data_IF_335641330187
#
_entry.id   IF_335641330187
#
_cell.length_a   1.000
_cell.length_b   1.000
_cell.length_c   1.000
_cell.angle_alpha   90.00
_cell.angle_beta   90.00
_cell.angle_gamma   90.00
#
_symmetry.space_group_name_H-M   'P 1'
#
loop_
_entity.id
_entity.type
_entity.pdbx_description
1 polymer ?
#
# COMPACT_ATOMS: atom_id res chain seq x y z
N UNK A 1 -15.57 2.72 19.31
CA UNK A 1 -14.62 1.39 19.19
C UNK A 1 -13.03 1.64 19.34
N UNK A 2 -12.94 1.07 20.98
CA UNK A 2 -11.73 0.71 21.28
C UNK A 2 -10.40 -0.18 20.50
N UNK A 3 -10.15 0.02 19.77
CA UNK A 3 -9.46 -1.09 18.69
C UNK A 3 -7.74 -0.97 20.07
N UNK A 4 -7.63 -2.11 20.61
CA UNK A 4 -6.16 -2.23 21.32
C UNK A 4 -5.27 -1.87 20.37
N UNK A 5 -3.80 -1.17 20.62
CA UNK A 5 -3.00 -0.93 19.73
C UNK A 5 -1.94 -1.71 19.82
N UNK A 6 -2.01 -2.87 20.49
CA UNK A 6 -1.27 -4.70 20.36
C UNK A 6 -1.78 -5.44 19.35
N UNK A 7 -3.08 -4.99 18.82
CA UNK A 7 -3.64 -5.93 18.10
C UNK A 7 -2.77 -4.84 16.24
N UNK A 8 -2.30 -3.68 16.41
CA UNK A 8 -1.92 -2.92 15.22
C UNK A 8 -0.12 -3.08 15.49
N UNK A 9 0.21 -3.03 16.29
CA UNK A 9 1.91 -3.20 16.68
C UNK A 9 2.14 -4.39 16.29
N UNK A 10 2.63 -5.44 17.30
CA UNK A 10 3.11 -6.84 17.31
C UNK A 10 2.43 -7.70 15.89
N UNK A 11 1.31 -7.82 16.18
CA UNK A 11 0.95 -8.86 14.79
C UNK A 11 1.17 -8.43 13.60
N UNK A 12 0.74 -7.13 13.14
CA UNK A 12 0.83 -6.89 12.06
C UNK A 12 2.24 -6.81 11.86
N UNK A 13 3.39 -6.34 12.54
CA UNK A 13 4.55 -6.64 12.26
C UNK A 13 4.82 -7.72 12.07
N UNK A 14 4.40 -8.95 12.69
CA UNK A 14 5.05 -10.14 12.98
C UNK A 14 4.63 -11.00 11.28
N UNK A 15 3.65 -10.36 10.97
CA UNK A 15 2.76 -10.78 9.61
C UNK A 15 3.38 -9.84 7.78
N UNK A 16 3.24 -8.50 8.85
CA UNK A 16 3.83 -7.75 7.22
C UNK A 16 5.10 -7.11 7.12
N UNK A 17 6.27 -7.87 8.35
CA UNK A 17 7.23 -7.93 7.48
C UNK A 17 8.29 -8.82 6.46
N UNK A 18 7.46 -10.18 7.42
CA UNK A 18 8.13 -11.45 6.16
C UNK A 18 7.16 -11.11 4.58
N UNK A 19 6.39 -10.64 4.99
CA UNK A 19 5.55 -9.79 2.77
C UNK A 19 6.24 -9.04 2.18
N UNK A 20 6.57 -8.15 3.09
CA UNK A 20 7.29 -7.20 2.83
C UNK A 20 8.68 -7.42 2.11
N UNK A 21 9.53 -8.58 3.34
CA UNK A 21 10.73 -9.07 2.68
C UNK A 21 10.57 -9.92 0.92
N UNK A 22 9.45 -10.40 1.14
CA UNK A 22 9.01 -11.50 0.12
C UNK A 22 8.73 -10.51 -0.99
N UNK A 23 7.73 -9.78 -1.37
CA UNK A 23 7.67 -8.51 -1.83
C UNK A 23 8.98 -7.95 -3.07
N UNK A 24 9.94 -7.99 -2.06
CA UNK A 24 11.09 -7.51 -2.14
C UNK A 24 11.61 -8.01 -2.96
N UNK A 25 11.93 -9.97 -2.69
CA UNK A 25 12.69 -10.28 -3.67
C UNK A 25 11.75 -10.45 -5.12
N UNK A 26 10.87 -10.67 -4.76
CA UNK A 26 9.45 -10.34 -6.06
C UNK A 26 10.35 -9.50 -6.87
N UNK A 27 10.39 -8.49 -6.34
CA UNK A 27 10.58 -7.15 -7.03
C UNK A 27 12.02 -7.05 -7.59
N UNK A 28 12.92 -7.26 -6.75
CA UNK A 28 14.39 -7.65 -7.36
C UNK A 28 14.33 -8.55 -8.59
N UNK A 29 13.99 -9.68 -8.49
CA UNK A 29 13.57 -10.88 -9.35
C UNK A 29 13.23 -10.77 -10.76
N UNK A 30 11.97 -9.44 -10.87
CA UNK A 30 11.86 -8.84 -12.09
C UNK A 30 12.74 -7.32 -12.75
N UNK A 31 13.23 -6.57 -11.77
CA UNK A 31 14.15 -5.34 -12.33
C UNK A 31 15.22 -5.37 -10.80
N UNK A 32 16.26 -6.02 -11.15
CA UNK A 32 17.42 -5.93 -10.00
C UNK A 32 17.60 -4.32 -9.98
N UNK A 33 17.76 -3.38 -10.92
CA UNK A 33 18.15 -2.41 -10.95
C UNK A 33 17.54 -1.28 -10.44
N UNK A 34 15.84 -1.14 -10.59
CA UNK A 34 15.15 -0.76 -10.09
C UNK A 34 13.32 -0.76 -9.68
N UNK A 35 13.51 -2.22 -8.38
CA UNK A 35 12.87 -2.62 -7.91
C UNK A 35 11.70 -2.22 -7.63
N UNK A 36 11.61 -0.61 -7.39
CA UNK A 36 10.89 0.12 -6.80
C UNK A 36 9.96 0.92 -8.42
N UNK A 37 10.71 1.13 -8.68
CA UNK A 37 9.76 1.63 -9.90
C UNK A 37 7.84 0.87 -10.27
N UNK A 38 7.19 2.44 -10.14
CA UNK A 38 6.03 1.67 -10.21
C UNK A 38 5.15 1.14 -9.20
N UNK A 39 6.03 0.81 -8.22
CA UNK A 39 5.41 0.38 -6.60
C UNK A 39 5.03 1.71 -6.06
N UNK A 40 3.78 1.59 -6.15
CA UNK A 40 2.67 2.96 -5.13
C UNK A 40 2.36 1.77 -4.21
N UNK A 41 1.19 2.78 -3.13
CA UNK A 41 0.16 2.23 -2.38
C UNK A 41 -0.80 1.49 -3.80
N UNK A 42 -0.70 1.50 -4.45
CA UNK A 42 -1.68 0.51 -5.27
C UNK A 42 -1.49 -0.69 -5.02
N UNK A 43 -0.22 -0.68 -5.93
CA UNK A 43 0.71 -2.00 -5.90
C UNK A 43 0.75 -2.64 -4.70
N UNK A 44 0.85 -2.51 -3.58
CA UNK A 44 1.68 -2.79 -2.31
C UNK A 44 0.63 -3.70 -1.48
N UNK A 45 -1.28 -2.54 -1.46
CA UNK A 45 -2.54 -3.29 -1.28
C UNK A 45 -2.72 -4.35 -2.06
N UNK A 46 -2.13 -4.45 -3.50
CA UNK A 46 -2.51 -5.63 -4.22
C UNK A 46 -1.92 -6.56 -3.72
N UNK A 47 -0.48 -6.60 -3.46
CA UNK A 47 0.47 -7.54 -2.70
C UNK A 47 0.47 -7.78 -1.45
N UNK A 48 -0.35 -6.88 -1.02
CA UNK A 48 -0.72 -7.38 0.76
C UNK A 48 -1.96 -8.49 0.43
N UNK A 49 -2.75 -7.80 0.07
CA UNK A 49 -4.00 -7.92 -0.53
C UNK A 49 -4.52 -9.41 -0.94
N UNK A 50 -3.55 -10.36 -1.62
CA UNK A 50 -3.04 -11.32 -2.51
C UNK A 50 -2.86 -12.29 -1.66
N UNK A 51 -1.96 -11.97 -0.11
CA UNK A 51 -1.54 -12.90 0.52
C UNK A 51 -2.24 -13.11 1.59
N UNK A 52 -3.34 -12.18 1.84
CA UNK A 52 -4.35 -12.57 2.23
C UNK A 52 -5.37 -13.47 2.45
N UNK A 53 -5.46 -14.85 2.80
CA UNK A 53 -7.21 -15.05 2.53
C UNK A 53 -8.38 -15.08 3.50
N UNK A 54 -8.58 -13.72 3.97
CA UNK A 54 -9.54 -13.47 4.53
C UNK A 54 -10.42 -12.73 4.15
N UNK A 55 -11.94 -13.32 3.32
CA UNK A 55 -12.89 -12.64 3.11
C UNK A 55 -13.51 -11.93 4.20
N UNK A 56 -13.20 -10.87 5.59
CA UNK A 56 -13.55 -10.44 5.89
C UNK A 56 -12.38 -9.30 5.86
N UNK A 57 -11.53 -9.63 5.32
CA UNK A 57 -10.47 -8.43 5.08
C UNK A 57 -10.96 -7.30 3.81
N UNK A 58 -10.82 -6.05 4.11
CA UNK A 58 -10.89 -5.21 2.76
C UNK A 58 -9.48 -5.18 2.18
N UNK A 59 -8.33 -5.84 2.10
CA UNK A 59 -7.46 -5.56 1.18
C UNK A 59 -7.38 -6.83 0.56
N UNK A 60 -7.95 -7.94 1.03
CA UNK A 60 -8.62 -9.44 0.27
C UNK A 60 -9.63 -8.78 -0.95
N UNK A 61 -9.89 -8.25 -0.65
CA UNK A 61 -11.50 -7.84 -2.04
C UNK A 61 -10.85 -7.23 -2.66
N UNK A 62 -10.01 -5.85 -2.54
CA UNK A 62 -9.42 -4.77 -3.28
C UNK A 62 -8.26 -5.71 -4.30
N UNK A 63 -7.47 -6.49 -3.87
CA UNK A 63 -6.60 -7.63 -4.32
C UNK A 63 -7.54 -8.24 -5.98
N UNK A 64 -8.17 -8.67 -5.05
CA UNK A 64 -8.76 -10.23 -5.92
C UNK A 64 -9.98 -9.61 -6.74
N UNK A 65 -10.20 -8.16 -6.70
CA UNK A 65 -10.96 -6.96 -7.74
C UNK A 65 -10.12 -6.31 -8.70
N UNK A 66 -9.19 -6.16 -7.94
CA UNK A 66 -8.37 -5.42 -8.43
C UNK A 66 -8.46 -3.87 -8.63
N UNK A 67 -8.77 -3.51 -7.47
CA UNK A 67 -9.43 -2.38 -7.37
C UNK A 67 -8.48 -1.62 -6.59
N UNK A 68 -8.14 -0.14 -7.63
CA UNK A 68 -6.72 0.83 -6.76
C UNK A 68 -7.32 1.34 -5.95
N UNK A 69 -7.06 1.35 -4.37
CA UNK A 69 -6.42 1.85 -3.56
C UNK A 69 -5.33 2.82 -3.60
N UNK A 70 -5.89 4.11 -3.52
CA UNK A 70 -4.38 5.05 -3.23
C UNK A 70 -4.69 5.29 -1.60
N UNK A 71 -3.25 5.60 -1.12
CA UNK A 71 -3.17 5.81 0.21
C UNK A 71 -2.51 6.87 0.05
N UNK A 72 -3.02 8.17 -0.08
CA UNK A 72 -2.13 9.84 0.26
C UNK A 72 -1.62 9.93 1.32
N UNK A 73 -0.33 9.53 1.86
CA UNK A 73 0.28 9.25 3.34
C UNK A 73 0.22 8.45 3.93
N UNK A 74 0.48 7.00 2.97
CA UNK A 74 0.81 6.04 3.53
C UNK A 74 1.86 5.95 5.00
N UNK A 75 2.56 7.44 5.46
CA UNK A 75 3.81 6.62 6.11
C UNK A 75 2.66 7.73 7.49
N UNK A 76 2.05 7.80 7.45
CA UNK A 76 1.35 8.82 8.87
C UNK A 76 -0.43 7.25 9.55
N UNK A 77 0.77 6.52 9.52
CA UNK A 77 -0.48 5.39 10.27
C UNK A 77 0.17 4.09 10.87
N UNK A 78 -0.03 3.62 11.67
CA UNK A 78 0.16 2.19 12.01
C UNK A 78 1.21 1.59 10.82
N UNK A 79 0.74 1.51 9.56
CA UNK A 79 1.14 0.96 8.28
C UNK A 79 2.83 1.81 8.00
N UNK A 80 2.59 3.33 8.35
CA UNK A 80 4.17 3.56 7.92
C UNK A 80 5.02 3.10 8.96
N UNK A 81 4.59 3.06 10.22
CA UNK A 81 5.47 3.14 10.85
C UNK A 81 6.35 1.25 10.70
N UNK A 82 5.61 0.23 10.09
CA UNK A 82 6.07 -0.74 9.85
C UNK A 82 7.07 -1.18 8.45
N UNK A 83 6.26 0.25 6.95
CA UNK A 83 7.32 0.59 6.18
C UNK A 83 8.73 0.98 6.50
N UNK A 84 8.85 1.96 7.73
CA UNK A 84 9.79 2.54 8.19
C UNK A 84 10.62 1.64 8.95
N UNK A 85 10.22 0.34 9.55
CA UNK A 85 10.44 -0.46 10.39
C UNK A 85 11.74 -1.68 9.39
N UNK A 86 10.73 -1.81 8.11
CA UNK A 86 11.37 -2.63 6.98
C UNK A 86 12.53 -1.91 6.19
N UNK A 87 12.34 -0.62 5.90
CA UNK A 87 13.37 0.29 5.29
C UNK A 87 14.63 0.36 6.03
N UNK A 88 14.86 0.14 7.67
CA UNK A 88 15.53 -0.02 8.40
C UNK A 88 16.46 -1.05 8.20
N UNK A 89 15.95 -2.16 7.43
CA UNK A 89 16.33 -3.66 7.37
C UNK A 89 16.81 -3.61 5.89
N UNK A 90 15.79 -3.15 4.77
CA UNK A 90 16.33 -2.90 3.63
C UNK A 90 16.43 -1.38 3.37
N UNK A 91 17.60 -0.51 2.98
CA UNK A 91 17.63 1.25 3.09
C UNK A 91 17.45 1.02 1.38
N UNK A 92 16.94 0.09 0.53
CA UNK A 92 16.59 0.36 -0.93
C UNK A 92 15.25 0.51 -1.42
N UNK A 93 14.18 0.09 -0.06
CA UNK A 93 12.63 -0.04 0.32
C UNK A 93 12.66 1.66 -0.59
N UNK A 94 11.81 1.19 -1.51
CA UNK A 94 10.62 2.72 -1.69
C UNK A 94 9.08 2.82 -2.39
N UNK A 95 8.78 3.66 -1.80
CA UNK A 95 7.34 3.84 -2.22
C UNK A 95 7.29 4.98 -3.27
N UNK A 96 6.68 4.26 -5.07
CA UNK A 96 6.49 4.98 -5.38
C UNK A 96 5.30 5.63 -5.80
N UNK A 97 5.18 7.10 -4.85
CA UNK A 97 3.77 7.34 -4.93
C UNK A 97 2.93 8.13 -6.21
N UNK A 98 4.22 8.84 -7.00
CA UNK A 98 4.14 9.55 -8.08
C UNK A 98 3.29 7.94 -9.62
N UNK A 99 4.03 6.95 -9.56
CA UNK A 99 2.80 5.66 -9.66
C UNK A 99 1.97 5.60 -9.69
N UNK A 100 1.38 6.42 -8.18
CA UNK A 100 -0.17 5.85 -7.57
C UNK A 100 -0.79 7.63 -8.28
N UNK A 101 -0.22 8.53 -8.45
CA UNK A 101 -0.78 9.68 -8.87
C UNK A 101 -0.83 9.53 -10.55
N UNK A 102 0.18 8.74 -11.20
CA UNK A 102 -0.08 8.13 -12.72
C UNK A 102 -1.54 6.98 -12.65
N UNK A 103 -1.71 6.61 -12.16
CA UNK A 103 -2.60 5.39 -11.96
C UNK A 103 -4.16 6.25 -11.83
N UNK A 104 -4.01 7.42 -11.10
CA UNK A 104 -5.35 8.19 -10.48
C UNK A 104 -5.68 9.06 -12.08
N UNK A 105 -4.30 9.64 -13.14
CA UNK A 105 -4.59 9.88 -13.83
C UNK A 105 -5.11 9.66 -14.74
N UNK A 106 -4.76 8.35 -15.21
CA UNK A 106 -5.45 7.02 -16.32
C UNK A 106 -6.92 6.80 -15.73
N UNK A 107 -7.33 6.89 -14.56
CA UNK A 107 -8.46 5.66 -14.10
C UNK A 107 -9.23 7.15 -14.41
N UNK A 108 -8.79 8.14 -14.07
CA UNK A 108 -10.28 9.97 -14.85
C UNK A 108 -9.89 10.22 -16.20
N UNK A 109 -9.06 9.87 -16.66
CA UNK A 109 -8.93 10.12 -18.45
C UNK A 109 -9.72 9.07 -18.97
N UNK A 110 -9.76 7.88 -18.55
CA UNK A 110 -10.12 6.87 -19.38
C UNK A 110 -11.67 6.47 -18.80
N UNK A 111 -12.34 7.01 -17.75
CA UNK A 111 -13.51 6.61 -17.22
C UNK A 111 -14.69 7.81 -17.96
N UNK A 112 -15.74 7.07 -18.98
CA UNK A 112 -16.92 7.87 -19.24
C UNK A 112 -17.49 8.51 -17.96
N UNK A 113 -17.76 7.63 -17.01
CA UNK A 113 -18.35 8.31 -15.34
C UNK A 113 -17.31 7.48 -14.09
N UNK A 114 -16.84 8.66 -13.79
CA UNK A 114 -15.75 8.12 -12.40
C UNK A 114 -16.35 8.09 -11.09
N UNK A 115 -16.38 6.96 -10.31
CA UNK A 115 -17.15 7.28 -9.42
C UNK A 115 -15.80 6.32 -8.20
N UNK A 116 -15.15 7.18 -7.83
CA UNK A 116 -13.91 6.95 -6.74
C UNK A 116 -14.68 7.29 -5.17
N UNK A 117 -14.37 6.56 -4.50
CA UNK A 117 -14.02 6.00 -2.96
C UNK A 117 -13.36 6.46 -1.88
N UNK A 118 -12.78 8.09 -2.07
CA UNK A 118 -11.72 8.25 -0.96
C UNK A 118 -12.27 8.16 0.48
N UNK A 119 -11.17 7.16 1.01
CA UNK A 119 -11.44 6.94 2.45
C UNK A 119 -10.29 7.39 3.14
N UNK A 120 -10.71 9.16 3.72
CA UNK A 120 -9.64 9.30 4.18
C UNK A 120 -9.40 11.15 3.68
N UNK A 121 -10.36 11.97 4.64
CA UNK A 121 -10.42 12.96 4.54
C UNK A 121 -9.27 13.75 5.72
N UNK A 122 -8.64 14.55 5.16
CA UNK A 122 -7.32 15.76 5.77
C UNK A 122 -6.33 16.03 5.42
N UNK A 123 -5.84 17.13 4.57
CA UNK A 123 -5.48 18.20 4.99
C UNK A 123 -6.28 19.17 4.89
N UNK A 124 -6.32 19.99 6.10
CA UNK A 124 -7.11 21.02 6.11
C UNK A 124 -6.10 22.54 6.08
N UNK A 125 -6.66 23.41 5.08
CA UNK A 125 -5.95 24.88 4.99
C UNK A 125 -4.62 24.73 3.51
N UNK A 126 -5.33 24.64 2.65
CA UNK A 126 -4.63 25.90 1.51
C UNK A 126 -5.42 27.24 2.68
N UNK A 127 -4.36 28.01 3.11
CA UNK A 127 -4.32 29.40 3.50
C UNK A 127 -2.83 29.97 4.06
#
# INVERSE_FOLDING_TARGET
>A
MVIPNECYGEILERVLLPWLEEIEDERKSVDDSNPWRGFGSVELCWAIGDRIDDPSSLLYWVAKNRIPMVIPGITDGSIGSQLFMHRQKSPDFMIDVLADEQILSDLIWTADESHGLMVGGGFPSIT
#
